data_IF_153711233650
#
_entry.id   IF_153711233650
#
_cell.length_a   1.000
_cell.length_b   1.000
_cell.length_c   1.000
_cell.angle_alpha   90.00
_cell.angle_beta   90.00
_cell.angle_gamma   90.00
#
_symmetry.space_group_name_H-M   'P 1'
#
loop_
_entity.id
_entity.type
_entity.pdbx_description
1 polymer ?
#
# COMPACT_ATOMS: atom_id res chain seq x y z
N UNK A 1 4.69 -1.69 14.18
CA UNK A 1 4.92 -0.55 13.11
C UNK A 1 6.02 0.35 13.10
N UNK A 2 6.31 0.56 12.11
CA UNK A 2 7.73 1.11 11.85
C UNK A 2 7.12 2.58 11.41
N UNK A 3 8.05 3.46 11.74
CA UNK A 3 7.87 4.95 11.74
C UNK A 3 8.28 5.28 10.04
N UNK A 4 9.82 5.19 10.37
CA UNK A 4 10.30 4.99 8.82
C UNK A 4 10.92 4.54 8.33
N UNK A 5 10.62 3.26 7.78
CA UNK A 5 11.11 1.97 7.18
C UNK A 5 12.15 1.92 6.16
N UNK A 6 13.36 1.03 6.23
CA UNK A 6 14.33 1.53 5.81
C UNK A 6 14.12 0.33 4.05
N UNK A 7 14.97 0.32 4.00
CA UNK A 7 14.83 -0.52 2.13
C UNK A 7 14.44 -2.07 2.29
N UNK A 8 14.69 -2.76 3.60
CA UNK A 8 14.45 -3.93 3.49
C UNK A 8 13.05 -4.46 4.41
N UNK A 9 12.64 -3.15 4.90
CA UNK A 9 11.41 -2.97 5.87
C UNK A 9 10.25 -2.55 5.01
N UNK A 10 10.42 -1.60 3.88
CA UNK A 10 9.94 -1.48 2.71
C UNK A 10 9.64 -2.62 1.87
N UNK A 11 10.62 -3.44 1.46
CA UNK A 11 10.00 -4.42 0.44
C UNK A 11 9.22 -5.86 1.51
N UNK A 12 9.29 -5.82 2.91
CA UNK A 12 8.15 -6.47 3.39
C UNK A 12 6.93 -5.76 3.93
N UNK A 13 7.00 -4.64 3.85
CA UNK A 13 5.50 -4.12 3.29
C UNK A 13 5.00 -4.47 2.30
N UNK A 14 5.18 -3.87 1.29
CA UNK A 14 5.07 -4.21 -0.32
C UNK A 14 4.69 -5.90 -0.01
N UNK A 15 5.82 -6.74 0.06
CA UNK A 15 4.73 -7.79 -0.02
C UNK A 15 3.74 -8.24 0.73
N UNK A 16 3.40 -7.79 2.54
CA UNK A 16 2.90 -7.93 2.70
C UNK A 16 0.70 -6.90 2.47
N UNK A 17 1.27 -6.26 1.75
CA UNK A 17 0.21 -5.36 0.92
C UNK A 17 -0.16 -5.85 -0.05
N UNK A 18 0.82 -6.78 -0.33
CA UNK A 18 0.10 -7.56 -1.86
C UNK A 18 -0.44 -8.86 -1.41
N UNK A 19 -0.12 -9.57 -0.26
CA UNK A 19 -0.78 -10.61 0.18
C UNK A 19 -1.79 -10.48 0.77
N UNK A 20 -2.08 -9.26 1.65
CA UNK A 20 -3.02 -8.83 1.82
C UNK A 20 -4.47 -8.25 0.81
N UNK A 21 -4.29 -8.09 -0.04
CA UNK A 21 -4.50 -7.92 -1.76
C UNK A 21 -5.48 -8.83 -2.23
N UNK A 22 -4.77 -9.95 -1.93
CA UNK A 22 -4.93 -11.41 -2.93
C UNK A 22 -5.81 -12.09 -1.80
N UNK A 23 -5.81 -11.63 -0.32
CA UNK A 23 -6.60 -11.99 0.12
C UNK A 23 -7.91 -12.01 0.24
N UNK A 24 -8.16 -10.49 -0.59
CA UNK A 24 -9.74 -10.15 -0.82
C UNK A 24 -9.75 -10.52 -2.22
N UNK A 25 -9.13 -11.02 -2.86
CA UNK A 25 -8.84 -11.49 -4.14
C UNK A 25 -8.48 -11.07 -5.40
N UNK A 26 -7.87 -10.13 -5.19
CA UNK A 26 -6.66 -9.18 -6.43
C UNK A 26 -5.81 -10.36 -6.32
N UNK A 27 -6.11 -10.90 -8.05
CA UNK A 27 -5.09 -11.74 -8.81
C UNK A 27 -3.38 -11.50 -8.63
N UNK A 28 -3.57 -9.81 -9.12
CA UNK A 28 -1.94 -9.02 -9.37
C UNK A 28 -2.35 -7.68 -9.39
N UNK A 29 -2.05 -7.14 -7.52
CA UNK A 29 -2.13 -6.10 -7.05
C UNK A 29 -0.95 -5.17 -7.66
N UNK A 30 -1.86 -3.90 -8.23
CA UNK A 30 -1.14 -2.62 -8.53
C UNK A 30 -0.74 -2.02 -7.34
N UNK A 31 0.60 -1.81 -7.11
CA UNK A 31 0.87 -1.01 -5.92
C UNK A 31 1.62 0.50 -6.45
N UNK A 32 0.90 1.88 -5.74
CA UNK A 32 1.80 2.95 -5.73
C UNK A 32 2.59 3.18 -4.86
N UNK A 33 3.85 3.43 -5.37
CA UNK A 33 4.46 3.92 -4.29
C UNK A 33 5.07 5.42 -4.21
N UNK A 34 3.90 6.11 -3.38
CA UNK A 34 3.80 7.24 -3.06
C UNK A 34 5.22 8.04 -2.87
N UNK A 35 5.64 8.93 -3.61
CA UNK A 35 6.76 10.11 -3.67
C UNK A 35 6.02 11.17 -3.32
N UNK A 36 6.66 12.58 -2.92
CA UNK A 36 6.50 14.18 -3.22
C UNK A 36 5.97 14.65 -4.67
N UNK A 37 7.04 13.72 -5.39
CA UNK A 37 6.91 13.93 -7.17
C UNK A 37 7.70 12.96 -7.74
N UNK A 38 6.80 12.62 -9.24
CA UNK A 38 7.37 11.48 -10.26
C UNK A 38 8.43 11.40 -10.35
N UNK A 39 9.41 11.95 -10.86
CA UNK A 39 10.52 12.48 -10.87
C UNK A 39 11.50 12.48 -10.06
N UNK A 40 12.78 11.33 -10.06
CA UNK A 40 13.65 10.84 -9.56
C UNK A 40 14.53 11.84 -9.23
N UNK A 41 14.70 12.03 -7.93
CA UNK A 41 15.47 13.43 -7.67
C UNK A 41 16.20 13.28 -6.45
N UNK A 42 17.57 13.21 -6.29
CA UNK A 42 18.61 12.73 -5.54
C UNK A 42 18.27 13.69 -4.25
N UNK A 43 17.71 14.80 -3.80
CA UNK A 43 17.59 15.43 -2.88
C UNK A 43 16.59 15.00 -2.16
N UNK A 44 15.92 14.16 -2.76
CA UNK A 44 14.85 13.49 -2.51
C UNK A 44 14.66 11.96 -2.44
N UNK A 45 15.10 11.57 -0.81
CA UNK A 45 15.34 10.13 -0.63
C UNK A 45 14.43 8.95 -1.33
N UNK A 46 12.74 9.90 -0.70
CA UNK A 46 11.51 9.00 -1.39
C UNK A 46 11.43 8.21 -2.64
N UNK A 47 12.10 9.37 -3.58
CA UNK A 47 12.15 9.06 -5.06
C UNK A 47 13.26 8.05 -5.96
N UNK A 48 14.14 7.96 -4.88
CA UNK A 48 15.19 7.40 -4.99
C UNK A 48 15.14 6.02 -4.65
N UNK A 49 14.59 5.81 -3.60
CA UNK A 49 14.09 4.45 -3.08
C UNK A 49 13.15 3.73 -3.79
N UNK A 50 12.07 4.46 -3.88
CA UNK A 50 10.59 4.20 -4.98
C UNK A 50 12.04 3.78 -6.49
N UNK A 51 12.39 4.38 -7.20
CA UNK A 51 12.55 4.07 -8.43
C UNK A 51 13.69 2.74 -8.10
N UNK A 52 14.64 2.36 -6.84
CA UNK A 52 14.82 1.82 -6.87
C UNK A 52 13.97 0.48 -6.80
N UNK A 53 13.51 0.29 -5.44
CA UNK A 53 12.57 -1.03 -5.51
C UNK A 53 11.48 -0.89 -6.66
N UNK A 54 11.13 -0.29 -7.64
CA UNK A 54 10.07 -0.76 -8.65
C UNK A 54 11.24 -1.87 -9.53
N UNK A 55 12.91 -1.01 -10.00
CA UNK A 55 13.66 -1.71 -10.69
C UNK A 55 14.20 -2.88 -10.33
N UNK A 56 14.33 -3.24 -8.36
CA UNK A 56 14.35 -4.53 -8.08
C UNK A 56 13.06 -5.21 -8.53
N UNK A 57 12.20 -5.10 -8.71
CA UNK A 57 11.02 -5.68 -8.58
C UNK A 57 10.88 -6.44 -9.72
N UNK A 58 11.49 -5.34 -10.94
CA UNK A 58 11.59 -5.53 -12.31
C UNK A 58 12.37 -7.38 -12.75
N UNK A 59 13.49 -6.95 -12.14
CA UNK A 59 14.82 -7.67 -11.98
C UNK A 59 14.83 -8.67 -11.58
N UNK A 60 14.63 -8.61 -9.96
CA UNK A 60 13.92 -10.06 -9.37
C UNK A 60 13.12 -10.25 -8.23
N UNK A 61 11.59 -10.31 -8.92
CA UNK A 61 10.60 -9.88 -7.84
C UNK A 61 10.41 -10.48 -6.52
N UNK A 62 10.53 -9.60 -5.95
CA UNK A 62 10.47 -9.72 -4.37
C UNK A 62 8.87 -9.90 -3.59
N UNK A 63 7.58 -9.38 -4.50
CA UNK A 63 6.21 -9.67 -4.43
C UNK A 63 5.80 -9.53 -5.51
N UNK A 64 4.47 -10.54 -5.08
CA UNK A 64 3.50 -11.02 -6.28
C UNK A 64 2.49 -9.81 -6.44
N UNK A 65 3.14 -8.88 -7.07
CA UNK A 65 2.32 -7.56 -7.43
C UNK A 65 3.21 -6.97 -8.41
N UNK A 66 2.57 -6.09 -9.19
CA UNK A 66 3.10 -5.22 -10.06
C UNK A 66 3.42 -3.96 -9.37
N UNK A 67 4.06 -2.82 -9.37
CA UNK A 67 4.78 -1.93 -8.84
C UNK A 67 5.44 -0.77 -9.44
N UNK A 68 4.80 0.16 -9.13
CA UNK A 68 5.08 1.63 -10.13
C UNK A 68 5.63 2.53 -9.02
N UNK A 69 6.34 3.51 -9.51
CA UNK A 69 6.70 5.17 -8.27
C UNK A 69 8.33 5.40 -9.33
N UNK A 70 8.76 6.46 -9.07
CA UNK A 70 8.02 7.61 -7.59
C UNK A 70 6.84 8.20 -8.65
N UNK A 71 5.36 8.11 -7.63
CA UNK A 71 4.79 8.70 -8.37
C UNK A 71 3.96 9.93 -7.48
N UNK A 72 3.40 11.44 -7.85
CA UNK A 72 2.96 11.75 -7.30
C UNK A 72 1.48 11.63 -6.85
N UNK A 73 0.89 12.31 -5.41
CA UNK A 73 -1.06 11.95 -5.23
C UNK A 73 -1.90 11.99 -5.99
N UNK A 74 -1.56 13.03 -6.50
CA UNK A 74 -2.84 13.56 -7.67
C UNK A 74 -2.80 12.78 -9.04
N UNK A 75 -1.35 12.14 -9.36
CA UNK A 75 -1.43 11.47 -10.24
C UNK A 75 -1.87 10.07 -10.26
N UNK A 76 -1.88 9.70 -9.26
CA UNK A 76 -2.42 8.21 -8.36
C UNK A 76 -4.10 8.26 -8.59
N UNK A 77 -4.83 9.24 -8.52
CA UNK A 77 -6.10 9.44 -8.71
C UNK A 77 -6.85 10.61 -9.82
N UNK A 78 -6.13 10.78 -10.23
CA UNK A 78 -6.55 11.99 -11.26
C UNK A 78 -5.98 11.81 -12.84
N UNK A 79 -6.85 11.79 -13.67
CA UNK A 79 -6.24 11.15 -15.64
C UNK A 79 -5.74 12.72 -15.76
N UNK A 80 -6.63 13.66 -15.18
CA UNK A 80 -6.43 14.80 -15.67
C UNK A 80 -5.08 15.21 -15.31
N UNK A 81 -4.88 14.98 -13.69
CA UNK A 81 -3.48 15.36 -13.64
C UNK A 81 -1.97 15.07 -14.49
N UNK A 82 -2.71 13.65 -14.93
CA UNK A 82 -1.71 12.56 -15.40
C UNK A 82 -1.71 13.40 -16.83
N UNK A 83 -2.58 13.85 -17.43
CA UNK A 83 -2.62 14.34 -18.34
C UNK A 83 -2.00 15.62 -18.58
N UNK A 84 -1.90 16.33 -17.99
CA UNK A 84 -1.55 18.02 -17.72
C UNK A 84 -0.38 17.79 -17.87
N UNK A 85 0.63 17.02 -16.83
CA UNK A 85 1.66 16.82 -15.97
C UNK A 85 2.59 16.01 -17.44
N UNK A 86 2.19 15.16 -18.56
CA UNK A 86 2.50 14.26 -18.91
C UNK A 86 3.26 13.37 -19.01
N UNK A 87 2.45 12.55 -17.75
CA UNK A 87 2.27 11.55 -17.27
C UNK A 87 2.31 10.35 -17.59
N UNK A 88 2.68 9.27 -18.87
CA UNK A 88 2.27 7.80 -18.78
C UNK A 88 2.40 6.58 -18.00
N UNK A 89 1.16 6.78 -17.05
CA UNK A 89 0.68 5.69 -16.11
C UNK A 89 -0.45 4.96 -16.95
N UNK A 90 -0.16 3.70 -16.83
CA UNK A 90 -1.60 3.07 -17.27
C UNK A 90 -2.78 2.81 -15.96
N UNK A 91 -2.47 3.17 -14.84
CA UNK A 91 -2.89 3.52 -13.98
C UNK A 91 -3.79 4.58 -12.89
N UNK A 92 -2.67 5.39 -13.23
CA UNK A 92 -3.16 7.04 -13.08
C UNK A 92 -5.20 7.21 -13.44
N UNK A 93 -5.60 7.75 -12.21
CA UNK A 93 -6.71 7.60 -12.20
C UNK A 93 -7.80 6.58 -11.12
N UNK A 94 -7.23 6.47 -10.15
CA UNK A 94 -7.69 5.10 -9.71
C UNK A 94 -7.69 4.06 -10.19
N UNK A 95 -6.69 3.45 -11.12
CA UNK A 95 -6.53 2.27 -11.30
C UNK A 95 -5.36 1.94 -10.49
N UNK A 96 -4.74 2.03 -9.60
CA UNK A 96 -4.13 1.61 -8.16
C UNK A 96 -5.19 0.57 -7.33
N UNK A 97 -4.54 -0.65 -7.19
CA UNK A 97 -5.30 -1.06 -6.06
C UNK A 97 -4.52 -1.03 -4.09
N UNK A 98 -3.47 -0.30 -4.31
CA UNK A 98 -2.84 0.05 -2.87
C UNK A 98 -1.62 1.20 -3.28
N UNK A 99 -1.40 1.96 -2.04
CA UNK A 99 -0.98 2.99 -2.07
C UNK A 99 0.42 2.55 -0.93
N UNK A 100 1.82 2.70 -1.50
CA UNK A 100 2.40 2.29 0.20
C UNK A 100 3.30 3.91 0.11
N UNK A 101 2.99 4.50 1.23
CA UNK A 101 3.68 5.59 1.71
C UNK A 101 4.88 5.27 2.14
N UNK A 102 5.83 6.63 2.02
CA UNK A 102 7.47 6.43 2.33
C UNK A 102 7.85 6.55 3.68
N UNK A 103 6.67 6.67 4.62
CA UNK A 103 6.71 6.78 6.07
C UNK A 103 5.22 6.48 6.71
N UNK A 104 5.48 6.42 8.12
CA UNK A 104 3.80 6.16 8.78
C UNK A 104 3.18 7.54 8.91
N UNK A 105 3.88 8.68 9.36
CA UNK A 105 3.23 10.11 9.41
C UNK A 105 2.44 10.48 7.99
N UNK A 106 3.39 10.66 6.92
CA UNK A 106 2.66 10.25 5.28
C UNK A 106 0.97 9.31 5.43
N UNK A 107 1.31 8.26 5.49
CA UNK A 107 0.80 7.51 5.98
C UNK A 107 -0.75 7.79 6.96
N UNK A 108 -0.63 7.93 7.78
CA UNK A 108 -1.25 8.15 8.74
C UNK A 108 -2.19 9.80 8.10
N UNK A 109 -1.47 10.69 7.63
CA UNK A 109 -2.18 11.96 7.60
C UNK A 109 -3.09 12.09 6.14
N UNK A 110 -2.68 11.07 5.21
CA UNK A 110 -3.48 10.92 4.37
C UNK A 110 -4.88 10.25 4.91
N UNK A 111 -4.55 8.60 5.21
CA UNK A 111 -6.03 8.19 5.91
C UNK A 111 -6.67 8.84 6.80
N UNK A 112 -5.95 10.02 7.31
CA UNK A 112 -7.31 10.93 8.28
C UNK A 112 -7.89 12.20 7.45
N UNK A 113 -7.25 12.54 5.87
CA UNK A 113 -7.61 12.97 5.31
C UNK A 113 -8.46 12.63 4.81
N UNK A 114 -8.73 11.39 4.43
CA UNK A 114 -9.83 10.72 3.78
C UNK A 114 -10.80 10.20 4.65
N UNK A 115 -10.91 10.16 6.03
CA UNK A 115 -11.86 10.21 7.37
C UNK A 115 -12.50 11.37 6.97
N UNK A 116 -11.95 12.65 7.37
CA UNK A 116 -12.30 13.63 7.39
C UNK A 116 -13.06 14.75 6.29
N UNK A 117 -12.55 14.59 5.07
CA UNK A 117 -13.05 14.97 3.83
C UNK A 117 -13.55 14.47 3.06
N UNK A 118 -13.29 13.14 2.60
CA UNK A 118 -14.22 11.96 2.06
C UNK A 118 -14.93 11.14 2.94
N UNK A 119 -15.05 10.95 4.15
CA UNK A 119 -16.00 10.63 4.77
C UNK A 119 -15.72 9.06 4.51
N UNK A 120 -14.63 8.86 4.71
CA UNK A 120 -14.41 7.08 4.48
C UNK A 120 -14.54 6.51 5.81
N UNK A 121 -14.98 5.33 5.28
CA UNK A 121 -15.06 4.32 6.20
C UNK A 121 -13.85 3.39 6.59
N UNK A 122 -13.20 3.05 7.52
CA UNK A 122 -11.51 2.74 7.72
C UNK A 122 -11.48 1.52 8.55
N UNK A 123 -11.16 0.69 8.04
CA UNK A 123 -10.38 -0.53 9.32
C UNK A 123 -9.36 -0.93 8.86
N UNK A 124 -8.24 -1.30 9.85
CA UNK A 124 -7.08 -1.67 10.46
C UNK A 124 -6.39 -2.82 10.12
N UNK A 125 -5.24 -2.98 9.70
CA UNK A 125 -4.60 -4.46 10.42
C UNK A 125 -3.04 -4.06 10.55
N UNK A 126 -2.24 -4.69 11.53
CA UNK A 126 -1.31 -4.66 11.51
C UNK A 126 -0.54 -6.64 10.94
N UNK A 127 -0.22 -6.71 10.03
CA UNK A 127 0.20 -7.54 8.91
C UNK A 127 1.91 -7.74 9.34
N UNK A 128 2.27 -8.90 8.88
CA UNK A 128 3.84 -9.43 8.54
C UNK A 128 4.01 -9.89 10.20
N UNK A 129 3.06 -10.23 11.10
CA UNK A 129 3.11 -11.05 12.16
C UNK A 129 2.48 -12.23 12.16
N UNK A 130 2.67 -13.23 13.15
CA UNK A 130 2.20 -14.67 13.07
C UNK A 130 1.18 -14.72 12.54
N UNK A 131 0.08 -14.01 13.44
CA UNK A 131 -1.47 -13.37 13.15
C UNK A 131 -1.65 -12.19 12.80
N UNK A 132 -2.74 -11.81 11.93
CA UNK A 132 -2.99 -10.45 11.42
C UNK A 132 -3.12 -9.69 12.96
N UNK A 133 -3.35 -8.43 13.24
CA UNK A 133 -3.62 -7.75 14.60
C UNK A 133 -4.45 -6.38 14.29
N UNK A 134 -6.34 -6.94 14.77
CA UNK A 134 -6.44 -5.67 14.42
C UNK A 134 -5.95 -4.44 15.15
N UNK A 135 -5.99 -3.28 14.20
CA UNK A 135 -5.48 -1.82 14.96
C UNK A 135 -6.83 -1.16 14.69
N UNK A 136 -7.52 -0.35 15.12
CA UNK A 136 -8.08 0.60 15.04
C UNK A 136 -7.73 1.78 15.90
N UNK A 137 -7.87 2.65 15.60
CA UNK A 137 -8.25 4.61 15.66
C UNK A 137 -8.52 4.47 17.37
N UNK A 138 -8.49 4.99 18.25
CA UNK A 138 -8.99 5.43 19.48
C UNK A 138 -10.04 5.90 19.70
N UNK A 139 -10.33 7.06 17.90
CA UNK A 139 -11.79 7.54 17.71
C UNK A 139 -12.66 6.68 16.77
N UNK A 140 -12.10 5.53 16.34
CA UNK A 140 -13.29 4.55 16.12
C UNK A 140 -14.19 4.54 16.17
N UNK A 141 -15.17 3.90 15.36
CA UNK A 141 -16.80 3.46 16.01
C UNK A 141 -16.62 2.31 16.13
N UNK A 142 -18.42 1.78 16.27
CA UNK A 142 -18.45 0.41 16.29
C UNK A 142 -17.96 -0.79 15.11
N UNK A 143 -18.78 -0.30 13.86
CA UNK A 143 -18.45 -0.53 12.77
C UNK A 143 -17.10 -0.54 12.09
N UNK A 144 -16.56 0.42 12.27
CA UNK A 144 -15.10 0.49 12.31
C UNK A 144 -14.03 -0.73 12.70
N UNK A 145 -14.55 -0.72 14.07
CA UNK A 145 -13.65 -1.68 14.87
C UNK A 145 -14.30 -3.55 14.50
N UNK A 146 -15.90 -3.72 13.85
CA UNK A 146 -15.89 -4.43 13.38
C UNK A 146 -15.56 -5.07 12.10
N UNK A 147 -15.67 -4.18 11.01
CA UNK A 147 -14.75 -4.34 10.08
C UNK A 147 -13.23 -4.49 10.09
N UNK A 148 -12.53 -4.06 11.30
CA UNK A 148 -11.15 -4.15 11.73
C UNK A 148 -10.81 -5.80 11.61
N UNK A 149 -11.65 -6.20 12.91
CA UNK A 149 -11.76 -7.58 13.14
C UNK A 149 -12.34 -8.82 11.90
N UNK A 150 -13.17 -8.06 11.19
CA UNK A 150 -13.38 -9.38 9.84
C UNK A 150 -12.34 -9.45 8.50
N UNK A 151 -11.58 -7.71 8.85
CA UNK A 151 -10.31 -7.31 7.93
C UNK A 151 -9.33 -8.83 8.34
N UNK A 152 -9.18 -8.96 9.45
CA UNK A 152 -8.01 -9.60 10.79
C UNK A 152 -8.51 -11.02 10.29
N UNK A 153 -9.80 -11.72 10.00
CA UNK A 153 -10.19 -13.06 9.84
C UNK A 153 -10.18 -13.28 8.60
N UNK A 154 -10.39 -12.45 7.79
CA UNK A 154 -9.88 -12.89 6.40
C UNK A 154 -8.35 -13.46 6.05
N UNK A 155 -7.71 -12.16 6.63
CA UNK A 155 -6.60 -11.99 6.15
C UNK A 155 -5.65 -13.34 6.81
N UNK A 156 -6.53 -14.10 8.32
CA UNK A 156 -5.95 -15.13 8.98
C UNK A 156 -6.76 -16.95 8.33
N UNK A 157 -7.55 -16.59 7.72
CA UNK A 157 -8.17 -17.63 6.94
C UNK A 157 -7.52 -17.86 5.55
N UNK A 158 -6.89 -16.81 4.79
CA UNK A 158 -6.14 -16.94 3.76
C UNK A 158 -4.72 -17.25 4.31
N UNK A 159 -4.38 -17.11 4.89
CA UNK A 159 -2.68 -17.15 5.44
C UNK A 159 -2.96 -18.88 5.80
N UNK A 160 -4.17 -19.31 6.65
CA UNK A 160 -4.02 -20.68 6.84
C UNK A 160 -4.10 -21.23 5.34
N UNK A 161 -4.43 -21.21 4.26
CA UNK A 161 -4.92 -21.82 3.24
C UNK A 161 -3.80 -21.66 2.48
N UNK A 162 -3.16 -20.45 2.22
CA UNK A 162 -1.71 -20.78 1.13
C UNK A 162 -0.55 -21.70 2.08
N UNK A 163 -0.84 -21.94 3.65
CA UNK A 163 0.04 -22.65 4.18
C UNK A 163 -0.21 -24.31 3.85
N UNK A 164 -1.52 -24.23 4.03
CA UNK A 164 -2.23 -25.57 3.94
C UNK A 164 -1.49 -26.25 2.28
N UNK A 165 -1.61 -25.40 1.23
CA UNK A 165 -1.29 -25.39 0.01
C UNK A 165 0.12 -25.44 -0.62
N UNK A 166 0.95 -25.21 0.57
CA UNK A 166 2.92 -25.32 0.65
C UNK A 166 2.77 -23.80 -0.53
N UNK A 167 2.32 -22.60 -0.49
CA UNK A 167 2.49 -21.33 -0.82
C UNK A 167 3.05 -20.77 0.51
N UNK A 168 3.94 -20.74 0.84
CA UNK A 168 4.35 -19.84 1.93
C UNK A 168 5.68 -18.94 1.82
#
# INVERSE_FOLDING_TARGET
>A
VVIKPNMTQKKAIIKNTADALKAFGYENPKLALLSLVEKVTFHMQDTVEAQRLVSEQKQRPFADCELWGPIAYDLILSKEAARLKNYDCPWSGGGFDGIIAPDLSTANTLVKSWLIHAHAVTCGAVVGARVPIALTSRSANEEETYLSLVFCAVLDAWRKKCKAEGQS
#
